data_IF_661040251759
#
_entry.id   IF_661040251759
#
_cell.length_a   1.000
_cell.length_b   1.000
_cell.length_c   1.000
_cell.angle_alpha   90.00
_cell.angle_beta   90.00
_cell.angle_gamma   90.00
#
_symmetry.space_group_name_H-M   'P 1'
#
loop_
_entity.id
_entity.type
_entity.pdbx_description
1 polymer ?
#
# COMPACT_ATOMS: atom_id res chain seq x y z
N UNK A 1 15.95 -3.43 15.95
CA UNK A 1 14.15 -3.58 16.26
C UNK A 1 14.00 -5.23 15.39
N UNK A 2 13.17 -6.23 16.54
CA UNK A 2 13.28 -6.62 15.92
C UNK A 2 12.41 -7.15 14.87
N UNK A 3 12.45 -8.34 14.33
CA UNK A 3 11.90 -8.66 12.88
C UNK A 3 10.12 -8.96 13.55
N UNK A 4 9.78 -9.50 14.37
CA UNK A 4 8.71 -9.88 14.83
C UNK A 4 8.25 -8.34 15.14
N UNK A 5 8.90 -7.29 16.11
CA UNK A 5 8.25 -6.20 16.21
C UNK A 5 7.91 -4.99 15.03
N UNK A 6 8.07 -5.58 13.75
CA UNK A 6 7.83 -4.87 12.49
C UNK A 6 6.94 -5.29 12.21
N UNK A 7 6.85 -6.70 11.91
CA UNK A 7 5.72 -7.11 11.43
C UNK A 7 4.43 -6.89 12.36
N UNK A 8 4.31 -7.28 13.89
CA UNK A 8 2.82 -6.92 14.68
C UNK A 8 2.50 -5.25 14.35
N UNK A 9 3.82 -4.31 14.12
CA UNK A 9 2.90 -2.91 13.48
C UNK A 9 3.15 -2.71 12.17
N UNK A 10 3.12 -3.57 11.42
CA UNK A 10 2.92 -3.59 10.10
C UNK A 10 1.29 -4.25 9.84
N UNK A 11 1.26 -5.34 10.34
CA UNK A 11 -0.40 -6.17 10.39
C UNK A 11 -1.54 -4.92 11.57
N UNK A 12 -0.79 -4.49 12.24
CA UNK A 12 -1.76 -3.49 13.26
C UNK A 12 -2.19 -1.85 12.28
N UNK A 13 -1.35 -1.76 11.10
CA UNK A 13 -1.82 -0.62 10.44
C UNK A 13 -2.69 -1.48 9.09
N UNK A 14 -2.28 -2.01 8.64
CA UNK A 14 -2.47 -2.99 7.23
C UNK A 14 -3.97 -3.21 7.68
N UNK A 15 -4.64 -3.48 9.08
CA UNK A 15 -6.23 -3.96 9.26
C UNK A 15 -6.71 -2.51 9.29
N UNK A 16 -5.94 -1.56 9.73
CA UNK A 16 -6.53 -0.24 9.39
C UNK A 16 -6.92 0.89 8.85
N UNK A 17 -5.97 -0.10 7.30
CA UNK A 17 -5.84 0.71 6.42
C UNK A 17 -6.16 0.09 4.90
N UNK A 18 -6.35 -1.71 5.25
CA UNK A 18 -6.49 -2.05 4.06
C UNK A 18 -8.10 -1.70 3.29
N UNK A 19 -9.00 -1.98 4.29
CA UNK A 19 -10.09 -1.68 3.47
C UNK A 19 -10.62 0.23 2.58
N UNK A 20 -9.89 1.09 3.44
CA UNK A 20 -9.90 1.92 2.57
C UNK A 20 -9.06 2.28 1.41
N UNK A 21 -7.66 1.92 1.84
CA UNK A 21 -6.75 1.52 -0.02
C UNK A 21 -7.52 0.90 -0.87
N UNK A 22 -7.48 -0.59 -0.54
CA UNK A 22 -8.19 -1.22 -2.22
C UNK A 22 -9.95 -0.58 -2.14
N UNK A 23 -10.80 0.30 -1.32
CA UNK A 23 -11.73 0.77 -1.68
C UNK A 23 -11.40 1.92 -3.02
N UNK A 24 -10.42 2.68 -2.24
CA UNK A 24 -9.77 3.40 -3.20
C UNK A 24 -9.70 2.91 -4.67
N UNK A 25 -8.96 1.89 -4.89
CA UNK A 25 -8.02 1.17 -5.67
C UNK A 25 -9.27 0.41 -6.71
N UNK A 26 -10.11 -0.17 -6.19
CA UNK A 26 -11.19 -1.40 -7.20
C UNK A 26 -12.30 0.33 -7.44
N UNK A 27 -12.40 1.35 -7.73
CA UNK A 27 -12.91 2.78 -8.09
C UNK A 27 -12.31 3.05 -8.96
N UNK A 28 -11.21 3.06 -8.93
CA UNK A 28 -10.05 3.74 -9.77
C UNK A 28 -9.48 2.92 -10.73
N UNK A 29 -9.10 1.76 -10.63
CA UNK A 29 -8.14 0.73 -11.40
C UNK A 29 -9.49 -0.24 -12.18
N UNK A 30 -9.01 -0.57 -13.37
CA UNK A 30 -9.96 -1.61 -13.91
C UNK A 30 -8.76 -2.62 -14.90
N UNK A 31 -9.28 -3.85 -14.72
CA UNK A 31 -9.69 -5.02 -14.00
C UNK A 31 -9.51 -5.18 -12.51
N UNK A 32 -10.22 -5.82 -11.89
CA UNK A 32 -10.41 -5.71 -10.38
C UNK A 32 -8.82 -6.73 -10.09
N UNK A 33 -8.57 -7.37 -10.55
CA UNK A 33 -7.30 -7.88 -10.73
C UNK A 33 -6.15 -7.28 -10.94
N UNK A 34 -5.93 -6.06 -11.76
CA UNK A 34 -4.76 -4.59 -11.69
C UNK A 34 -5.23 -4.24 -10.14
N UNK A 35 -6.38 -3.92 -9.39
CA UNK A 35 -6.38 -3.10 -8.12
C UNK A 35 -5.81 -4.31 -7.29
N UNK A 36 -6.16 -5.49 -6.92
CA UNK A 36 -5.59 -6.38 -6.49
C UNK A 36 -3.95 -6.37 -6.04
N UNK A 37 -3.58 -6.48 -7.72
CA UNK A 37 -2.49 -6.87 -7.58
C UNK A 37 -1.26 -5.20 -6.93
N UNK A 38 -1.53 -3.86 -7.83
CA UNK A 38 -1.36 -2.77 -7.17
C UNK A 38 -2.01 -2.63 -5.65
N UNK A 39 -2.27 -3.41 -4.92
CA UNK A 39 -3.32 -3.17 -3.34
C UNK A 39 -1.81 -3.61 -2.43
N UNK A 40 -1.59 -5.08 -3.13
CA UNK A 40 -0.48 -5.88 -2.75
C UNK A 40 0.53 -5.57 -2.57
N UNK A 41 0.89 -4.96 -3.92
CA UNK A 41 2.49 -4.11 -3.99
C UNK A 41 2.65 -2.93 -3.36
N UNK A 42 1.73 -2.42 -2.92
CA UNK A 42 1.99 -1.23 -1.92
C UNK A 42 2.13 -1.48 -0.69
N UNK A 43 1.38 -2.50 -0.10
CA UNK A 43 1.49 -3.11 1.45
C UNK A 43 3.17 -3.36 1.11
N UNK A 44 3.46 -4.70 0.04
CA UNK A 44 5.10 -5.04 0.04
C UNK A 44 6.15 -3.98 0.22
N UNK A 45 6.09 -2.94 -0.67
CA UNK A 45 6.80 -1.44 -1.06
C UNK A 45 6.69 -1.37 1.07
N UNK A 46 5.55 -0.67 1.46
CA UNK A 46 5.69 -0.15 2.90
C UNK A 46 5.96 -0.91 4.10
N UNK A 47 5.87 -2.42 3.77
CA UNK A 47 6.15 -3.26 4.58
C UNK A 47 7.86 -3.20 5.17
N UNK A 48 8.60 -3.06 3.41
CA UNK A 48 10.13 -2.95 3.12
C UNK A 48 10.43 -2.24 3.68
N UNK A 49 9.91 -0.83 3.69
CA UNK A 49 10.45 0.73 4.33
C UNK A 49 10.60 0.36 5.73
N UNK A 50 9.61 -0.02 6.12
CA UNK A 50 9.61 -0.30 7.96
C UNK A 50 10.34 -1.05 8.11
N UNK A 51 10.85 -2.25 7.56
CA UNK A 51 12.19 -3.08 7.90
C UNK A 51 13.25 -2.19 7.65
N UNK A 52 13.29 -1.51 6.75
CA UNK A 52 14.59 -0.84 6.41
C UNK A 52 14.74 0.42 7.49
N UNK A 53 13.70 0.90 8.12
CA UNK A 53 13.98 1.53 9.36
C UNK A 53 13.10 2.87 9.08
N UNK A 54 12.75 3.00 8.12
CA UNK A 54 12.16 4.33 8.02
C UNK A 54 10.78 4.75 8.94
N UNK A 55 11.07 6.40 9.34
CA UNK A 55 10.16 6.84 10.31
C UNK A 55 8.83 6.97 9.38
N UNK A 56 7.96 5.72 9.56
CA UNK A 56 6.79 6.46 9.11
C UNK A 56 5.60 7.06 9.87
N UNK A 57 5.62 8.46 9.88
CA UNK A 57 4.57 9.37 11.19
C UNK A 57 3.39 9.07 10.44
N UNK A 58 2.66 8.95 9.34
CA UNK A 58 1.64 8.97 8.97
C UNK A 58 1.11 7.71 7.73
N UNK A 59 0.93 6.50 8.37
CA UNK A 59 0.55 5.59 7.33
C UNK A 59 -0.05 5.59 6.30
N UNK A 60 -1.68 5.80 7.27
CA UNK A 60 -2.33 5.97 5.76
C UNK A 60 -2.17 6.57 4.63
N UNK A 61 -1.56 7.85 4.99
CA UNK A 61 -1.10 9.32 4.28
C UNK A 61 -0.06 8.55 2.96
N UNK A 62 0.45 7.98 3.68
CA UNK A 62 1.78 7.08 2.64
C UNK A 62 0.72 6.23 2.28
N UNK A 63 0.36 5.25 2.32
CA UNK A 63 -0.45 4.20 1.95
C UNK A 63 -1.32 4.74 0.33
N UNK A 64 -2.43 6.04 0.89
CA UNK A 64 -2.83 6.43 0.06
C UNK A 64 -2.15 7.26 -1.06
N UNK A 65 -1.01 7.81 -0.55
CA UNK A 65 0.03 8.45 -1.62
C UNK A 65 0.34 7.34 -2.91
N UNK A 66 0.85 6.55 -2.50
CA UNK A 66 1.54 5.38 -2.80
C UNK A 66 0.38 4.40 -4.05
N UNK A 67 -0.82 3.96 -3.21
CA UNK A 67 -1.98 3.97 -4.16
C UNK A 67 -2.44 4.68 -5.53
N UNK A 68 -2.27 6.30 -4.86
CA UNK A 68 -3.01 7.09 -6.13
C UNK A 68 -1.67 7.33 -6.93
N UNK A 69 -0.43 7.30 -7.12
CA UNK A 69 0.69 7.19 -7.38
C UNK A 69 0.84 6.25 -8.73
N UNK A 70 0.52 4.75 -8.18
CA UNK A 70 0.28 3.04 -8.70
C UNK A 70 -1.04 3.17 -9.95
N UNK A 71 -2.02 4.04 -9.75
CA UNK A 71 -2.97 3.93 -10.46
C UNK A 71 -3.00 5.26 -11.33
N UNK A 72 -1.84 5.86 -11.17
CA UNK A 72 -2.15 6.76 -12.59
C UNK A 72 -0.89 6.30 -13.40
N UNK A 73 0.16 5.12 -12.86
CA UNK A 73 1.10 4.54 -13.63
C UNK A 73 0.59 3.26 -14.18
N UNK A 74 -0.43 2.69 -13.76
CA UNK A 74 -0.83 1.93 -14.47
C UNK A 74 -1.21 2.01 -15.48
N UNK A 75 -2.63 3.09 -16.04
CA UNK A 75 -2.62 4.25 -16.88
C UNK A 75 -1.64 4.29 -17.73
N UNK A 76 -1.28 4.96 -17.28
CA UNK A 76 0.12 5.74 -18.16
C UNK A 76 1.05 4.98 -19.32
N UNK A 77 1.24 3.54 -18.42
CA UNK A 77 1.64 2.27 -19.27
C UNK A 77 0.92 1.59 -20.24
N UNK A 78 -0.17 2.39 -20.56
CA UNK A 78 -0.64 1.68 -22.05
C UNK A 78 -1.02 3.02 -22.60
N UNK A 79 -0.04 3.75 -22.61
CA UNK A 79 -0.14 5.06 -23.48
C UNK A 79 1.04 5.37 -24.00
#
# INVERSE_FOLDING_TARGET
MSDSSVKERFEAIYDKTYDSVYRYLITKVSPREAAEDIVQNCYLEFYKKMLDGEQILMPKHLLMTMAKRRAADYYRSFT
#
